data_IF_359333596531
#
_entry.id   IF_359333596531
#
_cell.length_a   1.000
_cell.length_b   1.000
_cell.length_c   1.000
_cell.angle_alpha   90.00
_cell.angle_beta   90.00
_cell.angle_gamma   90.00
#
_symmetry.space_group_name_H-M   'P 1'
#
loop_
_entity.id
_entity.type
_entity.pdbx_description
1 polymer ?
#
# COMPACT_ATOMS: atom_id res chain seq x y z
N UNK A 1 -36.91 23.80 14.39
CA UNK A 1 -36.18 24.95 14.41
C UNK A 1 -35.53 25.45 13.29
N UNK A 2 -35.76 26.59 13.12
CA UNK A 2 -34.61 27.02 11.50
C UNK A 2 -33.73 27.17 11.92
N UNK A 3 -32.79 26.74 10.79
CA UNK A 3 -31.11 26.77 11.18
C UNK A 3 -30.56 28.32 11.63
N UNK A 4 -29.77 28.27 13.08
CA UNK A 4 -28.95 29.22 12.99
C UNK A 4 -28.09 29.97 12.03
N UNK A 5 -28.26 31.12 11.95
CA UNK A 5 -27.14 31.53 10.88
C UNK A 5 -25.79 31.33 11.87
N UNK A 6 -24.46 30.89 11.10
CA UNK A 6 -23.32 31.10 11.44
C UNK A 6 -22.88 32.00 11.28
N UNK A 7 -22.59 33.06 12.05
CA UNK A 7 -21.83 34.77 11.98
C UNK A 7 -20.47 34.48 12.42
N UNK A 8 -19.50 33.17 12.21
CA UNK A 8 -18.57 33.07 12.47
C UNK A 8 -17.50 33.73 11.16
N UNK A 9 -16.95 34.48 11.68
CA UNK A 9 -16.32 35.17 10.79
C UNK A 9 -15.11 34.63 9.75
N UNK A 10 -15.34 33.62 8.42
CA UNK A 10 -14.38 33.07 7.71
C UNK A 10 -13.57 33.44 7.18
N UNK A 11 -12.39 33.37 7.30
CA UNK A 11 -11.27 33.90 7.18
C UNK A 11 -11.36 33.18 5.10
N UNK A 12 -11.40 34.22 4.08
CA UNK A 12 -11.14 34.01 2.18
C UNK A 12 -10.18 32.94 2.31
N UNK A 13 -8.64 33.01 2.97
CA UNK A 13 -8.14 31.69 2.95
C UNK A 13 -8.62 30.08 3.10
N UNK A 14 -9.78 30.10 3.95
CA UNK A 14 -10.47 29.25 4.53
C UNK A 14 -11.35 28.76 3.41
N UNK A 15 -11.16 29.04 2.19
CA UNK A 15 -12.57 29.08 1.21
C UNK A 15 -11.60 28.16 -0.23
N UNK A 16 -12.47 27.20 -0.79
CA UNK A 16 -12.05 27.17 -2.23
C UNK A 16 -12.39 28.33 -3.00
N UNK A 17 -11.61 28.36 -4.11
CA UNK A 17 -11.53 29.97 -4.64
C UNK A 17 -12.66 29.46 -5.60
N UNK A 18 -13.61 30.61 -5.92
CA UNK A 18 -15.00 30.58 -6.69
C UNK A 18 -16.08 29.72 -6.31
N UNK A 19 -16.02 29.36 -4.46
CA UNK A 19 -16.78 28.16 -3.60
C UNK A 19 -17.42 29.61 -2.29
N UNK A 20 -18.71 29.43 -1.99
CA UNK A 20 -19.10 30.24 -0.87
C UNK A 20 -18.39 29.40 0.35
N UNK A 21 -18.23 29.99 1.62
CA UNK A 21 -17.87 29.34 2.75
C UNK A 21 -18.75 27.77 3.50
N UNK A 22 -20.12 28.09 2.84
CA UNK A 22 -20.84 26.78 2.75
C UNK A 22 -20.76 25.67 2.10
N UNK A 23 -20.58 26.51 0.93
CA UNK A 23 -20.24 25.32 -0.44
C UNK A 23 -18.71 24.36 0.20
N UNK A 24 -17.81 24.93 0.33
CA UNK A 24 -16.20 24.61 0.78
C UNK A 24 -16.69 23.83 1.83
N UNK A 25 -17.62 24.15 3.27
CA UNK A 25 -17.73 23.15 4.05
C UNK A 25 -18.53 22.07 3.31
N UNK A 26 -19.39 22.00 2.80
CA UNK A 26 -20.23 20.75 1.87
C UNK A 26 -19.41 19.99 1.16
N UNK A 27 -17.92 20.83 0.52
CA UNK A 27 -17.41 19.84 -0.35
C UNK A 27 -15.99 19.02 0.65
N UNK A 28 -15.37 19.70 1.44
CA UNK A 28 -15.13 19.04 2.68
C UNK A 28 -15.64 18.05 3.13
N UNK A 29 -16.60 18.35 3.50
CA UNK A 29 -17.27 16.77 4.48
C UNK A 29 -17.90 15.63 3.03
N UNK A 30 -18.38 15.92 1.82
CA UNK A 30 -18.45 15.18 1.15
C UNK A 30 -17.02 14.29 0.44
N UNK A 31 -15.95 15.07 0.55
CA UNK A 31 -14.89 14.28 0.68
C UNK A 31 -14.22 13.61 1.67
N UNK A 32 -14.85 14.23 3.37
CA UNK A 32 -14.43 13.03 4.21
C UNK A 32 -15.52 11.97 4.40
N UNK A 33 -16.70 11.77 3.84
CA UNK A 33 -17.55 11.38 4.04
C UNK A 33 -17.95 10.43 2.54
N UNK A 34 -17.36 10.26 1.54
CA UNK A 34 -16.83 9.23 0.45
C UNK A 34 -16.82 8.03 0.97
N UNK A 35 -17.81 7.34 0.36
CA UNK A 35 -17.74 5.68 0.87
C UNK A 35 -17.19 4.78 -0.71
N UNK A 36 -17.00 5.83 -1.92
CA UNK A 36 -16.80 4.93 -3.15
C UNK A 36 -17.25 6.00 -4.25
N UNK A 37 -17.10 5.80 -5.62
CA UNK A 37 -17.53 6.54 -6.94
C UNK A 37 -19.05 6.51 -6.66
N UNK A 38 -19.37 8.38 -6.48
CA UNK A 38 -20.53 8.75 -6.35
C UNK A 38 -21.58 8.17 -4.95
N UNK A 39 -20.90 7.55 -4.26
CA UNK A 39 -21.50 7.44 -2.94
C UNK A 39 -20.84 8.00 -1.11
N UNK A 40 -21.86 8.46 -0.84
CA UNK A 40 -21.31 9.14 0.46
C UNK A 40 -22.37 8.82 1.67
N UNK A 41 -21.27 8.82 3.22
CA UNK A 41 -22.19 8.54 3.96
C UNK A 41 -23.06 9.98 4.69
N UNK A 42 -23.68 9.88 4.69
CA UNK A 42 -24.81 11.40 4.23
C UNK A 42 -24.80 11.57 6.25
N UNK A 43 -24.53 10.50 7.00
CA UNK A 43 -24.46 10.77 8.39
C UNK A 43 -23.57 11.31 8.93
N UNK A 44 -22.80 10.67 8.60
CA UNK A 44 -20.94 11.35 8.76
C UNK A 44 -20.73 13.04 8.08
N UNK A 45 -21.81 12.83 6.88
CA UNK A 45 -21.65 14.43 6.19
C UNK A 45 -22.61 14.99 7.25
N UNK A 46 -23.16 14.60 7.68
CA UNK A 46 -24.96 15.38 8.90
C UNK A 46 -23.81 16.23 9.83
N UNK A 47 -22.95 15.36 10.86
CA UNK A 47 -22.24 15.38 11.52
C UNK A 47 -20.73 16.39 11.38
N UNK A 48 -20.47 16.23 10.02
CA UNK A 48 -19.28 17.30 9.68
C UNK A 48 -20.23 18.76 9.24
N UNK A 49 -20.97 18.76 9.01
CA UNK A 49 -21.98 20.00 8.48
C UNK A 49 -22.18 21.04 9.62
N UNK A 50 -23.65 20.05 10.53
CA UNK A 50 -24.13 20.81 11.22
C UNK A 50 -25.87 20.64 10.34
N UNK A 51 -26.01 19.78 9.42
CA UNK A 51 -27.08 19.95 9.01
C UNK A 51 -27.67 18.34 8.62
N UNK A 52 -28.86 18.27 8.19
CA UNK A 52 -29.23 17.07 8.62
C UNK A 52 -29.25 15.87 7.19
N UNK A 53 -28.90 14.68 7.14
CA UNK A 53 -28.64 13.94 6.04
C UNK A 53 -29.62 14.01 4.75
N UNK A 54 -30.68 14.75 4.94
CA UNK A 54 -32.15 14.85 4.29
C UNK A 54 -32.16 15.77 3.51
N UNK A 55 -31.50 16.56 4.46
CA UNK A 55 -30.87 17.89 3.25
C UNK A 55 -30.15 18.22 2.52
N UNK A 56 -29.10 17.42 3.13
CA UNK A 56 -27.47 16.96 2.35
C UNK A 56 -27.62 16.59 1.30
N UNK A 57 -28.46 15.63 0.79
CA UNK A 57 -28.87 14.59 0.03
C UNK A 57 -29.95 16.04 -1.63
N UNK A 58 -29.95 16.68 -0.94
CA UNK A 58 -30.43 18.02 -1.61
C UNK A 58 -29.61 19.31 -1.96
N UNK A 59 -28.45 19.55 -1.15
CA UNK A 59 -27.65 20.85 -1.05
C UNK A 59 -26.19 20.13 -1.20
N UNK A 60 -25.89 19.29 -1.44
CA UNK A 60 -24.52 18.44 -1.95
C UNK A 60 -24.56 18.40 -3.17
N UNK A 61 -25.43 17.41 -4.10
CA UNK A 61 -25.61 17.42 -5.50
C UNK A 61 -24.91 18.69 -6.37
N UNK A 62 -25.71 19.74 -6.33
CA UNK A 62 -25.39 21.02 -6.91
C UNK A 62 -24.00 21.40 -6.48
N UNK A 63 -23.24 21.46 -5.83
CA UNK A 63 -22.22 22.20 -4.59
C UNK A 63 -21.09 21.36 -5.95
N UNK A 64 -21.29 19.62 -5.82
CA UNK A 64 -20.47 18.97 -6.19
C UNK A 64 -20.32 19.37 -7.64
N UNK A 65 -21.36 19.43 -8.75
CA UNK A 65 -21.48 19.45 -9.97
C UNK A 65 -20.57 20.64 -10.74
N UNK A 66 -21.00 21.88 -9.45
CA UNK A 66 -20.24 22.91 -9.63
C UNK A 66 -18.79 22.73 -9.67
N UNK A 67 -18.27 21.78 -8.31
CA UNK A 67 -17.01 21.55 -8.54
C UNK A 67 -16.10 20.60 -9.09
N UNK A 68 -17.06 19.77 -9.76
CA UNK A 68 -16.60 18.90 -11.34
C UNK A 68 -16.31 20.30 -12.39
N UNK A 69 -17.63 20.97 -12.37
CA UNK A 69 -17.35 21.67 -13.50
C UNK A 69 -16.18 22.74 -13.65
N UNK A 70 -15.61 23.30 -12.10
CA UNK A 70 -14.86 24.31 -11.84
C UNK A 70 -13.52 23.44 -12.07
N UNK A 71 -13.46 22.50 -11.81
CA UNK A 71 -11.75 21.38 -11.63
C UNK A 71 -11.91 20.41 -12.12
N UNK A 72 -11.46 20.20 -13.08
CA UNK A 72 -11.50 18.69 -13.87
C UNK A 72 -11.12 17.78 -13.00
N UNK A 73 -9.71 17.93 -12.65
CA UNK A 73 -8.87 17.04 -11.27
C UNK A 73 -10.27 16.45 -10.39
N UNK A 74 -11.03 16.74 -10.31
CA UNK A 74 -12.04 16.84 -8.91
C UNK A 74 -13.05 15.73 -9.74
N UNK A 75 -13.58 16.06 -10.38
CA UNK A 75 -13.81 15.21 -11.62
C UNK A 75 -13.97 13.59 -11.89
N UNK A 76 -12.19 13.37 -11.93
CA UNK A 76 -11.36 12.28 -12.10
C UNK A 76 -11.18 11.80 -11.14
N UNK A 77 -10.81 12.83 -10.17
CA UNK A 77 -10.51 12.12 -8.09
C UNK A 77 -11.85 11.29 -8.20
N UNK A 78 -13.14 11.71 -8.18
CA UNK A 78 -14.37 11.09 -8.10
C UNK A 78 -15.28 9.99 -8.93
N UNK A 79 -14.41 9.59 -9.55
CA UNK A 79 -14.72 7.96 -10.69
C UNK A 79 -15.52 8.83 -11.53
N UNK A 80 -15.11 9.60 -12.62
CA UNK A 80 -16.74 9.90 -13.14
C UNK A 80 -15.19 10.82 -14.24
N UNK A 81 -15.33 10.25 -15.61
CA UNK A 81 -15.12 10.87 -16.59
C UNK A 81 -15.63 12.38 -16.73
N UNK A 82 -14.98 13.41 -17.29
CA UNK A 82 -15.51 14.68 -17.78
C UNK A 82 -16.04 14.83 -19.03
N UNK A 83 -17.18 15.56 -19.72
CA UNK A 83 -17.86 15.51 -20.93
C UNK A 83 -16.33 16.05 -21.52
N UNK A 84 -16.61 15.11 -22.67
CA UNK A 84 -15.52 15.64 -23.68
C UNK A 84 -16.36 16.51 -24.82
N UNK A 85 -15.54 17.95 -24.88
CA UNK A 85 -15.68 18.65 -25.47
C UNK A 85 -15.88 18.75 -27.14
N UNK A 86 -16.30 18.66 -28.16
CA UNK A 86 -16.48 17.79 -29.23
C UNK A 86 -16.92 18.81 -30.17
N UNK A 87 -15.97 19.17 -30.82
CA UNK A 87 -15.88 21.08 -31.68
C UNK A 87 -15.76 20.16 -33.32
N UNK A 88 -16.88 19.84 -34.04
CA UNK A 88 -17.12 19.99 -35.32
C UNK A 88 -18.39 19.43 -36.00
N UNK A 89 -19.16 20.48 -36.78
CA UNK A 89 -19.91 19.66 -37.30
C UNK A 89 -21.63 20.69 -37.31
N UNK A 90 -21.37 21.39 -38.19
CA UNK A 90 -22.68 21.55 -38.77
C UNK A 90 -23.78 21.22 -39.23
N UNK A 91 -25.21 20.82 -38.65
CA UNK A 91 -26.12 20.59 -39.85
C UNK A 91 -27.52 21.28 -39.14
N UNK A 92 -28.30 21.95 -40.13
CA UNK A 92 -29.04 23.06 -39.68
C UNK A 92 -30.30 22.34 -39.11
N UNK A 93 -30.87 23.05 -38.04
CA UNK A 93 -32.10 22.66 -37.46
C UNK A 93 -33.20 23.23 -38.96
N UNK A 94 -33.95 22.24 -38.42
CA UNK A 94 -36.08 22.64 -39.05
C UNK A 94 -36.81 22.32 -38.25
N UNK A 95 -37.76 22.86 -37.83
CA UNK A 95 -38.87 23.17 -37.06
C UNK A 95 -39.84 21.90 -36.93
N UNK A 96 -40.32 22.03 -35.51
CA UNK A 96 -41.20 20.67 -35.44
C UNK A 96 -42.82 21.46 -35.91
N UNK A 97 -43.31 20.54 -36.52
CA UNK A 97 -44.58 20.80 -37.20
C UNK A 97 -45.70 19.97 -35.90
N UNK A 98 -47.03 20.70 -35.77
CA UNK A 98 -47.78 19.68 -34.70
C UNK A 98 -48.78 19.51 -35.21
N UNK A 99 -49.86 18.62 -34.69
CA UNK A 99 -50.75 18.17 -34.47
C UNK A 99 -51.84 16.84 -35.12
N UNK A 100 -52.98 16.75 -34.67
CA UNK A 100 -54.14 16.09 -35.03
C UNK A 100 -54.33 14.94 -35.81
N UNK A 101 -54.93 13.86 -34.38
CA UNK A 101 -55.78 13.11 -34.40
C UNK A 101 -56.58 12.19 -35.22
N UNK A 102 -56.48 11.13 -34.91
CA UNK A 102 -57.92 10.10 -34.89
C UNK A 102 -57.71 9.14 -36.35
N UNK A 103 -57.84 7.92 -36.43
CA UNK A 103 -59.45 7.12 -35.94
C UNK A 103 -58.90 6.12 -35.31
N UNK A 104 -60.17 5.60 -35.30
CA UNK A 104 -60.49 4.59 -34.20
C UNK A 104 -61.56 3.10 -34.82
N UNK A 105 -61.36 1.87 -34.66
CA UNK A 105 -62.42 0.65 -35.06
C UNK A 105 -61.56 -0.57 -34.95
N UNK A 106 -62.00 -1.38 -34.17
CA UNK A 106 -63.16 -1.94 -33.09
C UNK A 106 -63.26 -3.03 -32.22
N UNK A 107 -64.06 -3.21 -31.56
CA UNK A 107 -63.81 -4.14 -30.54
C UNK A 107 -64.70 -5.92 -30.79
N UNK A 108 -65.35 -6.50 -30.32
CA UNK A 108 -64.72 -7.02 -28.93
C UNK A 108 -64.66 -8.88 -29.04
N UNK A 109 -64.80 -9.74 -28.07
CA UNK A 109 -65.63 -10.27 -26.79
C UNK A 109 -64.57 -10.97 -25.72
N UNK A 110 -64.97 -10.74 -24.51
CA UNK A 110 -66.07 -11.42 -23.61
C UNK A 110 -66.34 -12.66 -23.52
N UNK A 111 -66.74 -13.42 -22.65
CA UNK A 111 -66.57 -12.48 -21.01
C UNK A 111 -66.29 -13.76 -19.76
N UNK A 112 -66.15 -13.27 -18.51
CA UNK A 112 -66.83 -13.96 -17.08
C UNK A 112 -65.84 -15.38 -17.44
N UNK A 113 -65.88 -16.03 -15.40
CA UNK A 113 -66.50 -15.08 -14.44
C UNK A 113 -66.09 -15.73 -13.22
N UNK A 114 -65.67 -14.78 -11.90
CA UNK A 114 -66.31 -14.90 -10.67
C UNK A 114 -65.32 -16.46 -9.63
N UNK A 115 -65.11 -16.53 -8.73
CA UNK A 115 -65.56 -15.57 -7.39
C UNK A 115 -65.13 -16.30 -5.83
N UNK A 116 -64.48 -15.21 -5.06
CA UNK A 116 -64.57 -15.74 -3.92
C UNK A 116 -63.56 -16.54 -3.14
N UNK A 117 -63.30 -16.72 -1.81
CA UNK A 117 -63.20 -15.35 -0.20
C UNK A 117 -62.28 -16.57 0.29
N UNK A 118 -62.16 -15.97 1.60
CA UNK A 118 -61.45 -15.93 3.00
C UNK A 118 -60.60 -16.80 3.54
N UNK A 119 -59.32 -16.27 4.02
CA UNK A 119 -59.33 -15.95 5.91
C UNK A 119 -59.54 -16.80 6.57
N UNK A 120 -58.33 -17.61 7.33
CA UNK A 120 -57.95 -16.61 8.29
C UNK A 120 -57.93 -18.05 9.46
N UNK A 121 -57.41 -18.25 10.44
CA UNK A 121 -56.19 -17.15 11.51
C UNK A 121 -55.40 -17.88 12.40
N UNK A 122 -54.92 -17.17 13.55
CA UNK A 122 -54.05 -17.35 14.04
C UNK A 122 -54.72 -18.25 15.34
N UNK A 123 -53.80 -19.20 15.98
CA UNK A 123 -53.10 -19.14 17.61
C UNK A 123 -52.00 -18.85 18.48
N UNK A 124 -51.64 -18.63 19.15
CA UNK A 124 -50.77 -18.95 20.10
C UNK A 124 -50.66 -19.83 21.79
N UNK A 125 -50.17 -20.39 22.02
CA UNK A 125 -49.66 -20.38 23.68
C UNK A 125 -48.50 -20.56 23.66
N UNK A 126 -48.05 -20.51 25.49
CA UNK A 126 -47.03 -19.68 25.94
C UNK A 126 -46.67 -21.12 27.46
N UNK A 127 -45.69 -20.84 28.14
CA UNK A 127 -45.35 -21.14 29.10
C UNK A 127 -44.85 -22.96 29.32
N UNK A 128 -44.35 -22.94 30.91
CA UNK A 128 -43.46 -22.30 31.63
C UNK A 128 -42.43 -23.31 32.64
N UNK A 129 -41.47 -22.81 33.64
CA UNK A 129 -40.72 -24.14 34.19
C UNK A 129 -39.55 -23.72 34.73
N UNK A 130 -38.77 -23.09 35.55
CA UNK A 130 -37.98 -22.73 36.67
C UNK A 130 -36.59 -23.81 36.94
N UNK A 131 -35.98 -23.14 37.48
CA UNK A 131 -34.81 -23.81 38.50
C UNK A 131 -33.86 -24.93 38.07
N UNK A 132 -32.43 -25.66 38.86
CA UNK A 132 -31.78 -24.71 39.77
C UNK A 132 -30.44 -24.92 40.10
N UNK A 133 -29.14 -24.32 40.09
CA UNK A 133 -28.44 -24.25 40.96
C UNK A 133 -27.23 -25.83 41.04
N UNK A 134 -25.79 -25.71 40.89
CA UNK A 134 -24.68 -25.71 41.25
C UNK A 134 -23.97 -27.33 42.32
N UNK A 135 -22.92 -27.94 41.73
CA UNK A 135 -21.77 -28.64 42.40
C UNK A 135 -20.89 -28.65 42.01
N UNK A 136 -19.62 -28.68 43.06
CA UNK A 136 -18.40 -29.13 42.74
C UNK A 136 -17.68 -29.38 44.42
N UNK A 137 -16.39 -30.31 44.20
CA UNK A 137 -15.25 -30.38 43.82
C UNK A 137 -14.41 -30.73 43.67
N UNK A 138 -13.14 -30.64 43.62
CA UNK A 138 -11.64 -31.25 43.35
C UNK A 138 -11.08 -32.88 43.32
N UNK A 139 -9.94 -33.21 43.40
CA UNK A 139 -8.70 -32.86 42.86
C UNK A 139 -7.61 -33.72 42.89
N UNK A 140 -5.98 -33.41 42.60
CA UNK A 140 -5.04 -34.46 43.05
C UNK A 140 -5.03 -35.45 41.57
N UNK A 141 -3.89 -36.00 41.30
CA UNK A 141 -2.03 -35.59 41.47
C UNK A 141 -1.60 -36.17 40.28
N UNK A 142 -0.60 -35.46 40.21
CA UNK A 142 1.09 -36.39 39.51
C UNK A 142 1.79 -36.79 40.00
N UNK A 143 2.54 -37.96 39.85
CA UNK A 143 3.92 -37.74 38.80
C UNK A 143 4.94 -38.59 38.77
N UNK A 144 5.23 -38.98 37.44
CA UNK A 144 6.73 -39.61 37.13
C UNK A 144 7.47 -39.04 35.87
N UNK A 145 8.88 -39.41 35.58
CA UNK A 145 9.68 -39.54 35.29
C UNK A 145 10.15 -41.11 35.58
N UNK A 146 11.02 -42.00 35.36
CA UNK A 146 12.80 -41.09 34.61
C UNK A 146 13.50 -42.08 33.73
N UNK A 147 13.93 -41.46 33.65
CA UNK A 147 15.61 -41.86 32.52
C UNK A 147 15.59 -43.34 31.44
N UNK A 148 16.56 -44.56 30.64
CA UNK A 148 18.13 -43.74 30.17
C UNK A 148 18.76 -44.60 28.88
N UNK A 149 19.70 -43.72 28.46
CA UNK A 149 21.20 -43.76 27.71
C UNK A 149 20.51 -45.14 26.33
N UNK A 150 21.24 -44.76 25.47
CA UNK A 150 22.48 -45.52 24.83
C UNK A 150 22.71 -46.45 23.91
N UNK A 151 23.87 -46.24 22.67
CA UNK A 151 24.44 -47.07 21.85
C UNK A 151 23.98 -47.61 20.69
N UNK A 152 24.41 -47.44 19.38
CA UNK A 152 25.72 -48.16 18.63
C UNK A 152 25.89 -49.46 18.35
N UNK A 153 25.93 -50.04 17.03
CA UNK A 153 26.84 -49.71 16.34
C UNK A 153 26.38 -50.36 14.92
N UNK A 154 27.45 -49.71 13.92
CA UNK A 154 28.04 -50.38 12.67
C UNK A 154 28.03 -51.84 12.07
N UNK A 155 27.62 -52.49 11.62
CA UNK A 155 26.98 -52.10 9.50
C UNK A 155 27.19 -53.19 9.33
N UNK A 156 27.32 -54.02 7.75
CA UNK A 156 27.78 -53.20 6.20
C UNK A 156 27.43 -54.36 5.57
N UNK A 157 27.86 -53.77 4.37
CA UNK A 157 27.74 -54.10 2.74
C UNK A 157 26.50 -55.22 2.59
N UNK A 158 26.56 -55.83 1.11
CA UNK A 158 26.43 -54.97 -0.08
C UNK A 158 25.68 -55.85 -1.20
N UNK A 159 25.66 -55.20 -2.33
CA UNK A 159 25.61 -55.91 -3.64
C UNK A 159 23.97 -56.58 -4.24
N UNK A 160 23.69 -56.12 -5.77
CA UNK A 160 23.13 -56.15 -7.12
C UNK A 160 21.29 -57.38 -6.73
N UNK A 161 20.37 -56.57 -7.97
CA UNK A 161 19.18 -56.96 -8.26
C UNK A 161 18.64 -56.03 -9.03
N UNK A 162 18.89 -57.01 -10.20
CA UNK A 162 17.53 -55.88 -11.54
C UNK A 162 16.37 -56.26 -11.63
N UNK A 163 15.04 -55.73 -11.26
CA UNK A 163 14.16 -55.80 -12.25
C UNK A 163 13.26 -54.73 -12.62
N UNK A 164 12.81 -54.54 -13.86
CA UNK A 164 11.86 -53.60 -14.34
C UNK A 164 10.44 -53.45 -14.27
N UNK A 165 9.79 -53.06 -13.15
CA UNK A 165 8.39 -52.76 -13.01
C UNK A 165 7.63 -51.53 -12.99
N UNK A 166 6.69 -51.21 -13.87
CA UNK A 166 5.79 -50.06 -13.56
C UNK A 166 4.82 -50.15 -12.86
N UNK A 167 4.18 -49.88 -12.04
CA UNK A 167 2.91 -49.57 -11.39
C UNK A 167 2.65 -48.09 -11.23
N UNK A 168 0.73 -47.98 -11.47
CA UNK A 168 0.48 -46.97 -12.32
C UNK A 168 0.27 -45.61 -11.07
N UNK A 169 0.38 -44.07 -12.09
CA UNK A 169 0.30 -42.85 -11.68
C UNK A 169 -0.98 -42.84 -10.65
N UNK A 170 -0.30 -42.03 -9.44
CA UNK A 170 -1.28 -41.70 -8.27
C UNK A 170 -0.84 -40.34 -7.96
N UNK A 171 -1.19 -39.08 -8.19
CA UNK A 171 -1.50 -37.79 -7.01
C UNK A 171 -0.17 -37.62 -7.01
N UNK A 172 0.20 -36.53 -8.41
CA UNK A 172 1.23 -35.97 -8.10
C UNK A 172 0.94 -34.56 -7.63
N UNK A 173 0.94 -34.60 -5.96
CA UNK A 173 1.11 -33.20 -5.28
C UNK A 173 2.19 -32.25 -5.89
N UNK A 174 2.30 -31.76 -6.94
CA UNK A 174 3.14 -31.38 -7.18
C UNK A 174 3.47 -29.47 -6.54
N UNK A 175 5.04 -29.60 -5.37
CA UNK A 175 5.73 -29.15 -4.67
C UNK A 175 6.88 -28.54 -5.62
N UNK A 176 6.97 -27.54 -6.38
CA UNK A 176 7.97 -26.68 -6.98
C UNK A 176 9.14 -26.70 -7.13
N UNK A 177 9.59 -26.58 -5.46
CA UNK A 177 10.80 -26.18 -4.94
C UNK A 177 12.15 -26.61 -4.00
N UNK A 178 11.45 -28.27 -4.52
CA UNK A 178 13.18 -29.30 -4.41
C UNK A 178 13.88 -29.30 -6.01
N UNK A 179 14.67 -27.90 -6.42
CA UNK A 179 14.67 -27.90 -7.63
C UNK A 179 16.41 -26.60 -7.97
N UNK A 180 16.53 -25.77 -6.21
CA UNK A 180 17.28 -25.15 -6.29
C UNK A 180 18.96 -25.18 -6.43
N UNK A 181 19.29 -25.80 -7.73
CA UNK A 181 20.74 -25.98 -7.99
C UNK A 181 21.10 -24.58 -7.97
N UNK A 182 22.71 -24.52 -7.30
CA UNK A 182 23.57 -23.67 -6.84
C UNK A 182 23.50 -22.72 -7.74
N UNK A 183 22.84 -21.37 -7.66
CA UNK A 183 23.16 -20.18 -9.15
C UNK A 183 24.95 -19.94 -9.30
N UNK A 184 25.08 -20.84 -10.77
CA UNK A 184 26.50 -20.34 -11.24
C UNK A 184 26.66 -18.90 -11.57
N UNK A 185 27.63 -18.35 -10.40
CA UNK A 185 28.10 -16.79 -10.50
C UNK A 185 29.77 -16.57 -11.69
N UNK A 186 29.32 -17.68 -12.33
CA UNK A 186 30.29 -17.79 -13.33
C UNK A 186 29.94 -17.00 -14.81
N UNK A 187 29.97 -15.23 -14.75
CA UNK A 187 30.54 -14.32 -15.23
C UNK A 187 30.94 -13.47 -14.57
N UNK A 188 30.75 -12.54 -14.04
CA UNK A 188 31.18 -11.40 -13.08
C UNK A 188 32.30 -11.33 -12.28
N UNK A 189 32.85 -12.22 -12.98
CA UNK A 189 34.90 -12.26 -12.38
C UNK A 189 35.77 -11.72 -13.23
N UNK A 190 36.60 -11.03 -13.51
CA UNK A 190 37.57 -10.34 -13.88
C UNK A 190 38.34 -8.90 -12.80
N UNK A 191 39.52 -9.35 -13.01
CA UNK A 191 40.60 -8.57 -11.65
C UNK A 191 39.46 -7.75 -10.93
N UNK A 192 39.96 -8.42 -9.41
CA UNK A 192 40.82 -7.67 -8.32
C UNK A 192 41.13 -8.56 -7.42
N UNK A 193 42.01 -8.29 -6.32
CA UNK A 193 42.26 -9.62 -5.37
C UNK A 193 41.80 -8.85 -4.08
N UNK A 194 41.58 -9.74 -3.10
CA UNK A 194 41.48 -9.79 -1.73
C UNK A 194 40.91 -8.38 -0.68
N UNK A 195 39.68 -7.83 -1.29
CA UNK A 195 38.59 -7.49 -0.40
C UNK A 195 37.57 -8.60 0.03
N UNK A 196 36.90 -8.63 1.17
CA UNK A 196 35.93 -8.88 1.96
C UNK A 196 34.53 -8.70 0.79
N UNK A 197 33.77 -9.00 0.27
CA UNK A 197 33.15 -8.30 -0.47
C UNK A 197 32.02 -7.89 -0.25
N UNK A 198 32.21 -6.60 0.54
CA UNK A 198 31.51 -5.63 0.98
C UNK A 198 30.19 -5.20 0.10
N UNK A 199 28.80 -5.84 0.92
CA UNK A 199 28.15 -5.32 0.29
C UNK A 199 27.07 -4.01 0.33
N UNK A 200 26.75 -2.92 -0.67
CA UNK A 200 26.15 -2.45 -0.28
C UNK A 200 24.90 -2.46 0.51
N UNK A 201 24.34 -1.58 1.22
CA UNK A 201 23.24 -1.20 2.29
C UNK A 201 21.73 -1.57 1.45
N UNK A 202 21.12 -2.16 2.39
CA UNK A 202 19.97 -2.44 1.83
C UNK A 202 19.17 -1.16 2.98
N UNK A 203 18.19 -0.37 2.67
CA UNK A 203 17.52 0.08 3.75
C UNK A 203 15.72 0.23 3.44
N UNK A 204 14.65 0.18 4.28
CA UNK A 204 13.87 0.54 4.67
C UNK A 204 13.26 1.66 5.06
N UNK A 205 13.50 2.87 4.80
CA UNK A 205 13.00 4.45 5.36
C UNK A 205 10.96 4.74 5.14
N UNK A 206 11.01 5.41 6.63
CA UNK A 206 9.91 5.76 6.12
C UNK A 206 9.87 7.74 5.57
N UNK A 207 9.09 7.74 4.32
CA UNK A 207 9.25 9.14 3.27
C UNK A 207 9.00 10.52 3.79
N UNK A 208 8.17 10.52 4.71
CA UNK A 208 7.26 11.30 5.20
C UNK A 208 5.64 11.68 4.06
N UNK A 209 4.90 12.80 4.61
CA UNK A 209 3.85 12.89 4.05
C UNK A 209 4.13 14.11 3.08
N UNK A 210 4.18 13.98 2.04
CA UNK A 210 4.29 14.46 1.09
C UNK A 210 5.72 15.71 1.06
N UNK A 211 5.45 17.26 0.20
CA UNK A 211 6.84 17.74 0.72
C UNK A 211 7.08 18.14 2.00
N UNK A 212 6.24 17.94 3.33
CA UNK A 212 6.70 18.62 4.45
C UNK A 212 7.97 18.56 5.37
N UNK A 213 8.44 17.00 5.14
CA UNK A 213 10.00 16.86 5.77
C UNK A 213 10.86 17.74 4.81
N UNK A 214 10.71 18.73 3.66
CA UNK A 214 11.80 19.89 3.07
C UNK A 214 11.03 21.04 3.58
N UNK A 215 9.62 21.13 3.60
CA UNK A 215 9.49 22.03 4.37
C UNK A 215 9.81 22.59 5.66
N UNK A 216 10.54 21.37 6.56
CA UNK A 216 10.38 21.77 7.90
C UNK A 216 9.46 21.48 8.61
N UNK A 217 8.41 20.88 8.76
CA UNK A 217 7.09 20.74 9.37
C UNK A 217 7.44 20.06 11.07
N UNK A 218 7.40 20.82 11.78
CA UNK A 218 7.75 20.33 12.83
C UNK A 218 7.09 18.55 13.63
N UNK A 219 5.94 18.45 12.84
CA UNK A 219 5.13 16.76 12.98
C UNK A 219 6.50 16.17 12.52
N UNK A 220 7.29 16.14 11.57
CA UNK A 220 8.12 15.22 10.83
C UNK A 220 9.24 15.42 11.24
N UNK A 221 9.82 16.46 12.14
CA UNK A 221 10.95 17.12 12.11
C UNK A 221 11.71 16.09 12.42
N UNK A 222 11.57 14.70 12.96
CA UNK A 222 12.62 13.77 13.80
C UNK A 222 13.24 13.20 12.40
N UNK A 223 11.79 12.56 11.42
CA UNK A 223 12.46 11.77 10.38
C UNK A 223 13.06 12.29 9.41
N UNK A 224 12.79 13.80 9.01
CA UNK A 224 13.66 14.36 8.12
C UNK A 224 15.10 14.74 9.03
N UNK A 225 15.43 14.96 10.14
CA UNK A 225 16.80 14.36 10.94
C UNK A 225 17.16 13.36 10.41
N UNK A 226 17.04 12.21 10.85
CA UNK A 226 17.04 11.21 10.34
C UNK A 226 17.21 10.66 8.92
N UNK A 227 16.89 11.19 8.25
CA UNK A 227 16.67 11.58 6.39
C UNK A 227 18.01 12.32 6.35
N UNK A 228 18.36 13.23 7.26
CA UNK A 228 19.73 13.93 6.82
C UNK A 228 20.64 13.52 7.62
N UNK A 229 20.66 12.80 8.33
CA UNK A 229 22.42 12.13 9.15
C UNK A 229 22.41 10.60 9.43
N UNK A 230 21.59 9.74 9.61
CA UNK A 230 21.46 8.15 9.95
C UNK A 230 21.32 7.19 8.48
N UNK A 231 20.57 7.67 7.44
CA UNK A 231 20.84 7.35 5.99
C UNK A 231 21.76 7.79 4.97
N UNK A 232 22.17 8.80 5.30
CA UNK A 232 23.49 9.08 4.97
C UNK A 232 24.73 8.42 5.20
N UNK A 233 24.69 8.22 6.76
CA UNK A 233 25.66 7.22 7.41
C UNK A 233 25.82 5.94 6.56
N UNK A 234 24.41 4.80 7.10
CA UNK A 234 24.24 3.89 6.69
C UNK A 234 24.48 3.68 5.44
N UNK A 235 24.33 4.49 4.18
CA UNK A 235 24.69 4.90 2.98
C UNK A 235 26.31 5.48 2.72
N UNK A 236 26.65 5.26 3.85
CA UNK A 236 28.46 5.64 3.63
C UNK A 236 28.60 6.77 2.63
N UNK A 237 27.67 7.78 2.60
CA UNK A 237 27.85 9.05 1.58
C UNK A 237 28.87 9.97 2.29
N UNK A 238 29.80 10.39 0.76
CA UNK A 238 30.96 10.97 1.23
C UNK A 238 31.89 10.05 1.55
N UNK A 239 32.11 8.83 1.61
CA UNK A 239 33.51 8.13 1.58
C UNK A 239 33.50 7.72 0.42
N UNK A 240 34.68 6.49 0.60
CA UNK A 240 35.41 5.55 -0.57
C UNK A 240 33.87 4.18 -0.91
N UNK A 241 33.42 4.28 0.24
CA UNK A 241 32.35 3.16 0.30
C UNK A 241 31.03 3.18 0.09
N UNK A 242 31.02 4.99 -0.66
CA UNK A 242 29.78 5.39 -1.01
C UNK A 242 29.24 4.64 -2.63
N UNK A 243 27.82 4.15 -2.72
CA UNK A 243 27.13 3.19 -3.83
C UNK A 243 27.53 4.10 -5.04
N UNK A 244 27.64 3.36 -5.77
CA UNK A 244 27.64 3.52 -7.18
C UNK A 244 26.39 4.25 -7.73
N UNK A 245 25.15 3.91 -7.46
CA UNK A 245 23.42 3.98 -7.75
C UNK A 245 23.18 3.46 -6.68
N UNK A 246 21.48 3.66 -6.68
CA UNK A 246 20.46 3.72 -5.63
C UNK A 246 19.34 2.70 -6.55
N UNK A 247 18.82 1.47 -6.06
CA UNK A 247 18.00 1.07 -6.49
C UNK A 247 16.62 1.37 -5.13
N UNK A 248 15.50 2.71 -5.90
CA UNK A 248 14.67 2.73 -5.27
C UNK A 248 13.38 1.96 -5.22
N UNK A 249 12.87 1.52 -4.13
CA UNK A 249 11.23 1.23 -4.34
C UNK A 249 10.63 1.97 -3.76
N UNK A 250 9.71 2.35 -4.85
CA UNK A 250 8.74 3.62 -3.79
C UNK A 250 7.16 2.77 -3.90
N UNK A 251 6.58 3.52 -2.80
CA UNK A 251 5.14 2.76 -2.60
C UNK A 251 4.22 3.65 -3.74
N UNK A 252 4.89 5.06 -4.13
CA UNK A 252 3.80 6.00 -4.71
C UNK A 252 3.87 5.16 -6.57
N UNK A 253 4.51 4.05 -6.73
CA UNK A 253 4.46 3.70 -8.03
C UNK A 253 3.65 2.24 -7.92
N UNK A 254 2.70 1.43 -7.79
CA UNK A 254 2.44 0.60 -8.00
C UNK A 254 1.51 -0.19 -9.18
N UNK A 255 2.29 -0.80 -10.11
CA UNK A 255 1.86 -1.48 -11.01
C UNK A 255 1.10 -3.02 -11.51
N UNK A 256 0.63 -3.62 -12.35
CA UNK A 256 0.58 -5.13 -12.63
C UNK A 256 1.84 -5.87 -12.74
N UNK A 257 2.82 -5.53 -12.96
CA UNK A 257 4.08 -5.78 -12.89
C UNK A 257 5.51 -5.23 -12.24
N UNK A 258 6.54 -5.56 -12.07
CA UNK A 258 7.47 -4.73 -11.72
C UNK A 258 7.85 -3.98 -12.92
N UNK A 259 7.69 -2.83 -12.83
CA UNK A 259 7.93 -1.55 -13.54
C UNK A 259 9.39 -0.89 -13.13
N UNK A 260 9.99 -0.84 -13.82
CA UNK A 260 11.35 0.14 -13.40
C UNK A 260 12.09 0.87 -14.42
N UNK A 261 12.34 2.33 -13.43
CA UNK A 261 12.89 3.77 -14.50
C UNK A 261 13.95 3.09 -15.41
N UNK A 262 14.04 3.86 -16.62
CA UNK A 262 15.56 3.66 -17.87
C UNK A 262 15.60 4.67 -18.08
N UNK A 263 15.68 6.08 -17.69
CA UNK A 263 15.79 7.11 -17.98
C UNK A 263 17.52 7.41 -18.04
N UNK A 264 17.91 8.39 -18.93
CA UNK A 264 19.36 9.14 -18.28
C UNK A 264 18.87 10.37 -17.49
N UNK A 265 18.00 10.79 -17.47
CA UNK A 265 17.13 12.20 -16.93
C UNK A 265 16.12 11.52 -16.08
N UNK A 266 15.03 12.33 -15.71
CA UNK A 266 13.38 12.26 -15.09
C UNK A 266 13.18 13.45 -14.56
N UNK A 267 11.86 13.64 -15.03
CA UNK A 267 11.41 15.02 -14.57
C UNK A 267 10.60 14.58 -12.75
N UNK A 268 10.83 16.10 -12.04
CA UNK A 268 9.80 15.61 -10.72
C UNK A 268 8.42 15.30 -11.15
N UNK A 269 7.89 14.43 -10.93
CA UNK A 269 6.41 13.66 -10.51
C UNK A 269 5.51 14.56 -9.71
N UNK A 270 4.99 15.22 -9.02
CA UNK A 270 4.26 15.78 -7.92
C UNK A 270 2.97 15.22 -7.95
N UNK A 271 3.33 14.47 -7.22
CA UNK A 271 1.86 13.21 -7.10
C UNK A 271 1.10 13.60 -5.71
N UNK A 272 1.70 14.98 -5.14
CA UNK A 272 0.71 15.59 -3.64
C UNK A 272 -0.08 17.02 -4.25
N UNK A 273 -1.15 17.40 -3.12
CA UNK A 273 -2.14 18.51 -3.79
C UNK A 273 -2.06 19.00 -2.77
N UNK A 274 -2.30 20.58 -2.72
CA UNK A 274 -3.03 21.40 -1.42
C UNK A 274 -1.70 21.97 -1.05
N UNK A 275 -0.57 21.92 -1.40
CA UNK A 275 0.86 22.59 -0.39
C UNK A 275 0.96 23.93 -1.01
N UNK A 276 1.76 24.93 -0.40
CA UNK A 276 1.81 25.92 -0.97
C UNK A 276 3.14 25.95 -2.06
N UNK A 277 3.10 26.94 -3.19
CA UNK A 277 4.22 27.00 -4.39
C UNK A 277 5.21 26.37 -4.03
N UNK A 278 5.84 26.85 -3.23
CA UNK A 278 7.84 26.37 -2.91
C UNK A 278 7.66 25.03 -2.41
N UNK A 279 6.84 24.14 -2.19
CA UNK A 279 6.62 22.91 -2.72
C UNK A 279 7.30 22.54 -4.21
N UNK A 280 6.51 22.58 -5.03
CA UNK A 280 6.44 22.86 -6.24
C UNK A 280 7.04 23.34 -7.03
N UNK A 281 8.50 24.26 -6.36
CA UNK A 281 9.58 24.99 -7.12
C UNK A 281 10.48 24.19 -6.25
N UNK A 282 10.73 22.73 -5.65
CA UNK A 282 11.35 22.16 -5.13
C UNK A 282 12.17 21.02 -6.66
N UNK A 283 13.57 20.82 -6.75
CA UNK A 283 14.07 20.25 -7.59
C UNK A 283 15.34 19.13 -7.12
N UNK A 284 15.33 18.50 -7.91
CA UNK A 284 16.22 17.05 -7.98
C UNK A 284 16.92 16.25 -8.76
N UNK A 285 17.67 16.88 -9.49
CA UNK A 285 18.08 16.44 -11.24
C UNK A 285 19.75 15.24 -10.51
N UNK A 286 19.18 14.44 -10.38
CA UNK A 286 20.01 13.08 -10.14
C UNK A 286 19.97 12.60 -11.37
N UNK A 287 21.02 11.88 -12.06
CA UNK A 287 20.92 10.53 -12.84
C UNK A 287 20.27 10.40 -12.94
N UNK A 288 19.53 9.20 -14.29
CA UNK A 288 18.99 8.32 -14.05
C UNK A 288 20.24 6.97 -14.92
N UNK A 289 20.27 5.88 -14.31
CA UNK A 289 21.27 4.52 -14.94
C UNK A 289 20.56 3.53 -15.65
N UNK A 290 20.76 3.67 -17.27
CA UNK A 290 19.74 2.86 -17.80
C UNK A 290 20.83 1.29 -18.02
N UNK A 291 21.68 1.16 -17.45
CA UNK A 291 22.69 0.19 -17.30
C UNK A 291 22.37 -0.50 -15.74
N UNK A 292 22.22 0.13 -14.99
CA UNK A 292 21.61 -0.71 -13.83
C UNK A 292 19.93 -0.49 -13.75
N UNK A 293 19.39 0.07 -14.56
CA UNK A 293 17.76 -0.60 -14.85
C UNK A 293 17.79 -1.63 -16.02
N UNK A 294 19.13 -2.00 -16.52
CA UNK A 294 18.94 -2.95 -17.14
C UNK A 294 19.42 -4.56 -16.42
N UNK A 295 20.50 -3.89 -15.50
CA UNK A 295 20.95 -4.78 -14.30
C UNK A 295 19.40 -5.72 -13.40
N UNK A 296 18.77 -4.62 -13.33
CA UNK A 296 17.93 -4.52 -12.28
C UNK A 296 16.73 -5.80 -13.34
N UNK A 297 16.44 -5.15 -14.30
CA UNK A 297 15.71 -5.92 -15.47
C UNK A 297 16.02 -7.30 -15.55
N UNK A 298 17.32 -8.22 -15.69
CA UNK A 298 18.21 -8.96 -15.71
C UNK A 298 18.04 -9.80 -14.34
N UNK A 299 18.32 -9.54 -13.60
CA UNK A 299 18.20 -10.18 -11.92
C UNK A 299 16.39 -10.70 -11.80
N UNK A 300 15.80 -10.13 -12.29
CA UNK A 300 14.36 -9.81 -12.00
C UNK A 300 14.10 -11.16 -13.18
N UNK A 301 14.62 -11.11 -14.14
CA UNK A 301 13.84 -12.15 -15.04
C UNK A 301 15.13 -13.27 -15.03
N UNK A 302 16.44 -13.14 -14.51
CA UNK A 302 16.93 -14.56 -13.75
C UNK A 302 16.02 -15.07 -12.02
N UNK A 303 15.62 -14.18 -11.95
CA UNK A 303 14.36 -15.00 -10.42
C UNK A 303 13.11 -15.16 -10.69
N UNK A 304 12.60 -15.07 -11.98
CA UNK A 304 11.38 -15.59 -12.78
C UNK A 304 10.70 -14.38 -12.67
N UNK A 305 10.64 -13.63 -12.38
CA UNK A 305 10.02 -12.31 -12.06
C UNK A 305 9.30 -11.63 -13.86
N UNK A 306 8.09 -11.46 -14.43
CA UNK A 306 8.12 -10.42 -15.24
C UNK A 306 8.37 -9.31 -14.96
N UNK A 307 9.32 -8.31 -15.95
CA UNK A 307 9.46 -6.78 -15.42
C UNK A 307 8.99 -6.24 -16.61
N UNK A 308 8.80 -4.75 -17.00
CA UNK A 308 8.78 -3.28 -17.45
C UNK A 308 9.85 -2.95 -17.48
N UNK A 309 10.46 -1.95 -18.43
CA UNK A 309 11.23 -0.74 -18.43
C UNK A 309 10.45 0.63 -18.61
N UNK A 310 10.91 1.54 -17.87
CA UNK A 310 9.73 2.74 -18.49
C UNK A 310 10.84 4.06 -18.44
N UNK A 311 11.05 4.53 -19.62
CA UNK A 311 12.38 5.72 -20.16
C UNK A 311 11.57 6.93 -19.79
N UNK A 312 10.32 7.37 -19.03
CA UNK A 312 9.27 8.66 -19.00
C UNK A 312 9.18 8.68 -17.80
N UNK A 313 9.10 7.35 -17.03
CA UNK A 313 8.83 7.57 -15.21
C UNK A 313 9.07 8.67 -14.92
N UNK A 314 8.76 9.83 -14.30
CA UNK A 314 9.47 10.68 -13.42
C UNK A 314 9.26 10.67 -12.27
N UNK A 315 9.99 11.18 -11.30
CA UNK A 315 10.05 10.69 -9.91
C UNK A 315 8.85 11.50 -8.62
N UNK A 316 8.10 10.24 -8.09
CA UNK A 316 7.29 10.77 -7.33
C UNK A 316 8.16 11.14 -5.96
N UNK A 317 7.32 11.75 -4.65
CA UNK A 317 7.70 12.34 -3.80
C UNK A 317 8.30 10.94 -2.70
N UNK A 318 8.25 9.93 -2.96
CA UNK A 318 9.06 9.06 -2.46
C UNK A 318 10.36 8.54 -2.74
N UNK A 319 10.45 9.19 -4.13
CA UNK A 319 11.83 9.43 -4.18
C UNK A 319 12.40 10.62 -4.26
N UNK A 320 11.99 11.50 -4.53
CA UNK A 320 12.73 12.70 -4.36
C UNK A 320 12.93 13.87 -3.27
N UNK A 321 11.83 13.78 -2.84
CA UNK A 321 11.73 14.07 -1.39
C UNK A 321 12.29 13.81 -0.02
N UNK A 322 12.40 11.94 0.11
CA UNK A 322 13.76 11.75 0.88
C UNK A 322 14.84 11.81 0.38
N UNK A 323 15.26 11.60 -0.92
CA UNK A 323 16.40 11.87 -1.22
C UNK A 323 17.06 13.55 -2.03
N UNK A 324 16.44 14.51 -1.61
CA UNK A 324 16.54 15.99 -1.43
C UNK A 324 17.33 16.41 0.22
N UNK A 325 16.89 15.09 1.06
CA UNK A 325 17.22 15.20 2.33
C UNK A 325 18.31 14.43 2.64
N UNK A 326 18.39 13.15 1.88
CA UNK A 326 19.70 12.22 2.13
C UNK A 326 20.86 12.38 1.40
N UNK A 327 20.43 13.26 -0.21
CA UNK A 327 21.78 13.53 -0.78
C UNK A 327 21.75 14.45 -1.77
N UNK A 328 21.71 15.76 -1.38
CA UNK A 328 21.33 17.37 -1.65
C UNK A 328 21.92 17.39 -2.94
N UNK A 329 23.26 17.04 -3.14
CA UNK A 329 24.29 16.96 -3.92
C UNK A 329 23.69 16.46 -5.24
N UNK A 330 22.49 15.20 -5.28
CA UNK A 330 22.21 14.77 -6.47
C UNK A 330 23.36 14.29 -7.30
N UNK A 331 24.66 13.80 -7.07
CA UNK A 331 25.37 13.39 -7.63
C UNK A 331 25.40 11.67 -8.22
N UNK A 332 24.90 11.22 -7.34
CA UNK A 332 24.36 9.52 -7.06
C UNK A 332 23.50 8.83 -8.29
N UNK A 333 23.32 8.30 -8.90
CA UNK A 333 22.68 7.64 -10.25
C UNK A 333 21.03 7.46 -9.28
N UNK A 334 19.94 7.14 -9.87
CA UNK A 334 18.99 6.54 -9.07
C UNK A 334 17.77 5.94 -9.79
N UNK A 335 17.69 4.46 -9.80
CA UNK A 335 16.57 3.75 -10.44
C UNK A 335 15.67 2.88 -10.02
N UNK A 336 14.09 3.78 -10.23
CA UNK A 336 13.13 3.97 -9.30
C UNK A 336 12.55 2.44 -10.26
N UNK A 337 11.69 1.50 -8.86
CA UNK A 337 11.63 0.78 -9.23
C UNK A 337 9.87 0.40 -8.30
N UNK A 338 9.24 -0.02 -9.39
CA UNK A 338 7.34 -0.01 -8.50
C UNK A 338 7.37 -1.07 -7.67
N UNK A 339 5.96 -1.11 -6.59
CA UNK A 339 5.69 -2.26 -5.93
C UNK A 339 4.52 -2.79 -7.34
N UNK A 340 3.70 -4.04 -6.37
CA UNK A 340 3.08 -4.38 -7.21
C UNK A 340 1.81 -4.34 -6.92
N UNK A 341 0.79 -4.32 -7.91
CA UNK A 341 -0.96 -4.35 -7.08
C UNK A 341 -1.39 -5.68 -6.13
N UNK A 342 -0.83 -6.52 -6.38
CA UNK A 342 -1.49 -7.99 -5.96
C UNK A 342 -1.47 -8.08 -4.12
N UNK A 343 -0.40 -7.21 -3.37
CA UNK A 343 0.22 -6.85 -2.23
C UNK A 343 0.70 -8.27 -1.79
N UNK A 344 0.69 -8.76 -2.98
CA UNK A 344 1.04 -10.57 -1.94
C UNK A 344 2.95 -10.35 -1.51
N UNK A 345 2.96 -10.79 -0.53
CA UNK A 345 4.06 -11.09 0.07
C UNK A 345 5.34 -11.97 -0.12
N UNK A 346 4.87 -12.95 -0.69
CA UNK A 346 5.93 -13.81 -1.40
C UNK A 346 6.19 -13.38 -2.74
N UNK A 347 5.87 -12.49 -3.71
CA UNK A 347 5.75 -11.83 -4.79
C UNK A 347 7.12 -10.35 -3.99
N UNK A 348 6.53 -9.95 -3.44
CA UNK A 348 7.69 -8.92 -2.71
C UNK A 348 8.66 -9.27 -2.00
N UNK A 349 8.83 -10.22 -1.58
CA UNK A 349 9.66 -11.01 -0.99
C UNK A 349 10.84 -11.21 -2.40
N UNK A 350 10.39 -12.20 -3.48
CA UNK A 350 10.75 -12.75 -4.34
C UNK A 350 11.57 -11.38 -5.10
N UNK A 351 11.05 -10.43 -5.19
CA UNK A 351 11.69 -9.40 -5.77
C UNK A 351 12.73 -8.65 -5.21
N UNK A 352 12.62 -8.93 -3.64
CA UNK A 352 13.71 -8.72 -2.77
C UNK A 352 14.95 -9.50 -2.87
N UNK A 353 14.45 -10.77 -2.93
CA UNK A 353 15.76 -11.91 -3.13
C UNK A 353 16.26 -11.56 -4.59
N UNK A 354 15.53 -11.50 -5.60
CA UNK A 354 16.12 -11.02 -6.89
C UNK A 354 17.25 -9.62 -7.10
N UNK A 355 16.79 -9.12 -6.35
CA UNK A 355 17.24 -7.42 -6.52
C UNK A 355 18.92 -7.46 -5.28
N UNK A 356 19.11 -8.81 -4.56
CA UNK A 356 20.19 -8.65 -3.75
C UNK A 356 21.40 -8.89 -4.05
N UNK A 357 21.67 -9.79 -5.41
CA UNK A 357 23.17 -9.61 -6.05
C UNK A 357 23.29 -8.56 -6.77
N UNK A 358 22.50 -6.98 -6.59
CA UNK A 358 23.18 -5.89 -7.39
C UNK A 358 24.32 -5.25 -5.83
N UNK A 359 23.49 -5.87 -4.83
CA UNK A 359 24.56 -5.20 -3.25
C UNK A 359 25.96 -5.56 -4.03
N UNK A 360 26.35 -6.64 -4.42
CA UNK A 360 28.00 -7.07 -4.43
C UNK A 360 28.39 -6.19 -5.72
N UNK A 361 27.61 -5.44 -6.59
CA UNK A 361 28.16 -4.03 -7.61
C UNK A 361 28.25 -2.54 -7.06
N UNK A 362 28.27 -2.53 -5.47
CA UNK A 362 28.12 -1.74 -5.03
C UNK A 362 26.92 -1.01 -5.41
N UNK A 363 25.79 -1.32 -5.55
CA UNK A 363 24.53 -0.35 -6.28
C UNK A 363 23.56 -1.09 -4.22
N UNK A 364 23.47 0.32 -3.78
CA UNK A 364 22.50 0.34 -2.92
C UNK A 364 21.03 -0.21 -3.08
N UNK A 365 20.15 -0.51 -2.06
CA UNK A 365 18.71 -0.65 -2.34
C UNK A 365 17.83 0.26 -1.45
N UNK A 366 16.71 1.02 -1.46
CA UNK A 366 16.18 1.61 -0.48
C UNK A 366 14.24 1.43 -0.56
N UNK A 367 13.72 0.78 0.10
CA UNK A 367 12.49 0.81 -0.13
C UNK A 367 11.99 2.27 0.84
N UNK A 368 10.97 2.94 0.18
CA UNK A 368 10.86 3.97 0.71
C UNK A 368 9.17 3.75 0.89
N UNK A 369 8.48 3.83 2.09
CA UNK A 369 7.10 3.76 2.68
C UNK A 369 7.13 4.24 3.51
N UNK A 370 5.97 3.40 4.35
CA UNK A 370 5.87 3.08 6.18
C UNK A 370 6.01 2.24 6.50
N UNK A 371 6.89 1.51 6.91
CA UNK A 371 6.42 0.00 7.85
C UNK A 371 4.40 0.18 8.89
N UNK A 372 5.20 1.12 9.93
CA UNK A 372 4.32 0.81 11.07
C UNK A 372 3.13 1.67 10.66
N UNK A 373 2.73 2.48 9.65
CA UNK A 373 1.16 3.09 9.44
C UNK A 373 0.96 3.80 8.23
N UNK A 374 0.46 3.23 7.30
CA UNK A 374 -0.43 3.79 6.31
C UNK A 374 -1.86 4.20 5.94
N UNK A 375 -2.55 4.33 6.88
CA UNK A 375 -3.93 4.66 7.12
C UNK A 375 -4.09 6.12 7.24
N UNK A 376 -4.35 6.76 5.94
CA UNK A 376 -4.81 8.29 5.76
C UNK A 376 -5.79 8.69 6.54
N UNK A 377 -6.85 7.36 6.51
CA UNK A 377 -7.91 7.80 7.31
C UNK A 377 -7.76 7.63 8.86
N UNK A 378 -6.92 7.27 9.58
CA UNK A 378 -6.82 6.99 10.56
C UNK A 378 -5.57 8.09 11.37
N UNK A 379 -4.74 8.39 10.11
CA UNK A 379 -3.80 9.78 10.42
C UNK A 379 -4.81 10.94 10.66
N UNK A 380 -5.67 11.55 9.61
CA UNK A 380 -6.56 12.70 9.87
C UNK A 380 -7.62 12.98 10.91
N UNK A 381 -7.95 11.64 10.98
CA UNK A 381 -9.42 11.58 12.17
C UNK A 381 -8.76 11.44 13.78
N UNK A 382 -7.47 11.79 13.74
CA UNK A 382 -6.75 11.67 14.85
C UNK A 382 -6.31 10.48 15.83
N UNK A 383 -7.19 9.66 15.48
CA UNK A 383 -7.62 8.57 15.96
C UNK A 383 -6.30 7.76 16.46
N UNK A 384 -5.01 8.10 15.84
CA UNK A 384 -3.85 7.59 16.70
C UNK A 384 -2.63 8.31 17.80
N UNK A 385 -3.57 9.44 17.89
CA UNK A 385 -3.69 10.04 19.47
C UNK A 385 -4.67 9.10 20.60
N UNK A 386 -4.99 8.45 20.29
CA UNK A 386 -6.06 7.22 21.27
C UNK A 386 -4.96 6.13 21.96
N UNK A 387 -5.13 5.44 23.41
CA UNK A 387 -4.13 4.79 23.67
C UNK A 387 -4.69 3.26 22.80
N UNK A 388 -5.43 3.18 22.57
CA UNK A 388 -6.30 2.12 22.14
C UNK A 388 -5.43 1.86 20.74
N UNK A 389 -5.29 3.25 20.00
CA UNK A 389 -4.68 2.90 18.59
C UNK A 389 -3.03 3.05 18.70
N UNK A 390 -2.31 3.51 19.80
CA UNK A 390 -1.27 3.68 20.05
C UNK A 390 -0.74 2.68 20.80
N UNK A 391 -1.05 1.45 21.15
CA UNK A 391 -1.20 -0.03 21.42
C UNK A 391 -1.39 -1.08 20.26
N UNK A 392 -1.90 -0.89 19.89
CA UNK A 392 -2.66 -1.47 18.27
C UNK A 392 -1.17 -1.21 17.62
N UNK A 393 -0.31 0.18 17.19
CA UNK A 393 0.51 0.32 16.26
C UNK A 393 1.85 -0.43 16.99
N UNK A 394 1.74 -0.34 18.34
CA UNK A 394 3.17 -1.03 18.66
C UNK A 394 3.06 -2.89 19.17
N UNK A 395 1.66 -3.09 18.84
CA UNK A 395 1.95 -5.11 18.76
C UNK A 395 2.02 -4.97 17.20
N UNK A 396 1.40 -4.04 16.04
CA UNK A 396 1.75 -4.22 14.85
C UNK A 396 3.61 -4.07 14.63
N UNK A 397 4.08 -3.26 15.11
CA UNK A 397 5.53 -2.55 14.96
C UNK A 397 6.46 -3.79 15.47
N UNK A 398 6.11 -4.10 16.37
CA UNK A 398 6.50 -5.43 17.02
C UNK A 398 6.70 -7.15 16.40
N UNK A 399 5.33 -7.45 15.77
CA UNK A 399 4.96 -8.08 14.70
C UNK A 399 6.31 -7.83 13.75
N UNK A 400 6.63 -6.77 13.10
CA UNK A 400 7.22 -6.58 11.86
C UNK A 400 8.32 -6.02 12.62
N UNK A 401 8.94 -5.72 13.70
CA UNK A 401 10.20 -6.10 14.04
C UNK A 401 10.54 -7.37 14.39
N UNK A 402 9.77 -8.61 15.01
CA UNK A 402 10.41 -9.55 15.01
C UNK A 402 10.49 -10.62 13.55
N UNK A 403 9.81 -10.07 12.73
CA UNK A 403 10.37 -10.86 11.48
C UNK A 403 11.10 -10.30 10.57
N UNK A 404 11.24 -8.82 10.76
CA UNK A 404 12.64 -8.31 9.98
C UNK A 404 14.14 -8.63 10.26
N UNK A 405 14.13 -8.77 11.81
CA UNK A 405 14.69 -8.74 12.36
C UNK A 405 15.48 -10.33 12.89
N UNK A 406 14.54 -11.10 12.27
CA UNK A 406 15.10 -12.70 11.80
C UNK A 406 15.90 -12.74 10.96
N UNK A 407 17.29 -13.78 11.50
CA UNK A 407 18.65 -13.50 11.05
C UNK A 407 18.76 -14.71 9.53
N UNK A 408 18.04 -15.61 9.51
CA UNK A 408 17.65 -16.68 8.53
C UNK A 408 16.74 -15.88 7.76
N UNK A 409 17.19 -15.88 6.13
CA UNK A 409 16.28 -15.59 5.15
C UNK A 409 14.64 -15.82 5.02
N UNK A 410 14.87 -17.30 4.78
CA UNK A 410 14.07 -18.06 4.97
C UNK A 410 12.72 -18.32 5.76
N UNK A 411 13.11 -18.24 7.37
CA UNK A 411 12.52 -17.74 8.17
C UNK A 411 12.37 -16.46 8.46
N UNK A 412 12.82 -15.58 7.85
CA UNK A 412 11.73 -14.00 7.93
C UNK A 412 10.81 -14.09 6.63
N UNK A 413 11.50 -15.18 5.20
CA UNK A 413 10.14 -14.88 4.11
C UNK A 413 8.69 -15.23 4.66
N UNK A 414 9.19 -16.68 5.50
CA UNK A 414 7.94 -17.25 6.03
C UNK A 414 6.97 -16.67 7.20
N UNK A 415 7.61 -15.63 7.98
CA UNK A 415 7.07 -14.45 8.80
C UNK A 415 6.14 -13.73 8.16
N UNK A 416 6.92 -13.00 6.65
CA UNK A 416 6.00 -12.22 5.97
C UNK A 416 4.87 -12.70 5.55
N UNK A 417 4.74 -14.17 5.18
CA UNK A 417 3.66 -15.14 4.66
C UNK A 417 2.47 -14.31 5.01
N UNK A 418 2.54 -14.67 6.68
CA UNK A 418 1.36 -14.42 7.62
C UNK A 418 1.16 -12.55 7.88
N UNK A 419 2.00 -11.88 7.17
CA UNK A 419 1.81 -10.18 7.59
C UNK A 419 -0.07 -10.02 7.81
N UNK A 420 -0.85 -10.28 6.81
CA UNK A 420 -2.74 -9.56 7.25
C UNK A 420 -2.56 -10.33 8.46
N UNK A 421 -2.35 -11.46 9.32
CA UNK A 421 -2.85 -12.12 10.35
C UNK A 421 -2.15 -11.20 11.75
N UNK A 422 -0.99 -10.23 11.77
CA UNK A 422 -0.70 -9.76 12.87
C UNK A 422 -1.62 -8.57 12.95
N UNK A 423 -1.65 -8.25 14.41
CA UNK A 423 -2.58 -7.50 15.14
C UNK A 423 -2.22 -5.85 14.38
N UNK A 424 -3.74 -5.21 13.97
CA UNK A 424 -3.51 -4.15 13.42
C UNK A 424 -3.15 -3.96 12.22
N UNK A 425 -3.13 -5.03 11.36
CA UNK A 425 -2.52 -5.23 9.56
C UNK A 425 -3.41 -4.71 8.74
N UNK A 426 -4.99 -4.34 9.26
CA UNK A 426 -5.56 -3.52 8.10
C UNK A 426 -5.91 -2.03 8.75
N UNK A 427 -5.60 -1.95 10.49
CA UNK A 427 -5.73 -0.65 10.45
C UNK A 427 -4.67 -0.13 10.13
N UNK A 428 -3.56 -0.26 10.46
CA UNK A 428 -2.09 0.22 9.90
C UNK A 428 -2.33 0.26 8.26
N UNK A 429 -2.60 -0.83 7.71
CA UNK A 429 -2.31 -0.49 6.39
C UNK A 429 -3.87 -1.44 5.13
N UNK A 430 -4.58 -0.41 4.79
CA UNK A 430 -5.90 -0.79 4.58
C UNK A 430 -5.79 -2.12 3.30
N UNK A 431 -6.97 -2.51 3.14
CA UNK A 431 -6.86 -3.43 2.42
C UNK A 431 -6.85 -3.20 0.52
N UNK A 432 -6.29 -3.61 -0.71
CA UNK A 432 -6.12 -2.26 -1.71
C UNK A 432 -5.30 -1.12 -1.12
N UNK A 433 -4.25 -0.97 -0.13
CA UNK A 433 -3.98 0.07 0.32
C UNK A 433 -2.49 -0.06 1.22
N UNK A 434 -2.05 -1.32 1.10
CA UNK A 434 -0.79 -1.66 1.36
C UNK A 434 0.30 -1.22 0.89
N UNK A 435 0.56 -0.32 -0.20
CA UNK A 435 1.56 0.05 -1.28
C UNK A 435 2.72 0.94 -0.42
N UNK A 436 2.58 1.14 0.71
CA UNK A 436 3.75 2.09 1.77
C UNK A 436 4.29 0.59 2.59
N UNK A 437 3.49 -0.82 2.69
CA UNK A 437 4.26 -1.61 3.29
C UNK A 437 5.09 -2.44 2.64
N UNK A 438 4.91 -2.63 1.18
CA UNK A 438 5.34 -3.25 0.29
C UNK A 438 7.11 -3.02 0.26
N UNK A 439 7.62 -1.99 0.16
CA UNK A 439 8.97 -1.58 0.12
C UNK A 439 10.12 -2.36 1.06
N UNK A 440 9.02 -2.75 2.19
CA UNK A 440 9.81 -3.07 3.65
C UNK A 440 9.88 -4.83 2.99
N UNK A 441 8.70 -5.46 2.49
CA UNK A 441 8.80 -6.80 2.12
C UNK A 441 10.05 -6.88 0.82
N UNK A 442 10.26 -6.29 0.27
CA UNK A 442 11.52 -6.25 -1.26
C UNK A 442 12.62 -5.72 0.06
N UNK A 443 12.94 -4.79 0.61
CA UNK A 443 13.98 -4.58 1.56
C UNK A 443 14.21 -5.74 2.31
N UNK A 444 13.52 -6.69 3.15
CA UNK A 444 13.36 -7.92 3.60
C UNK A 444 14.34 -9.20 2.88
N UNK A 445 13.65 -8.78 1.79
CA UNK A 445 14.32 -10.09 1.11
C UNK A 445 15.48 -10.20 0.39
N UNK A 446 15.66 -8.80 0.27
CA UNK A 446 16.91 -8.14 -0.08
C UNK A 446 18.12 -8.12 0.50
N UNK A 447 17.58 -8.41 1.93
CA UNK A 447 18.78 -8.02 3.31
C UNK A 447 19.52 -9.77 3.30
N UNK A 448 20.64 -8.97 3.92
CA UNK A 448 21.53 -10.10 4.04
C UNK A 448 21.20 -11.19 5.19
N UNK A 449 22.01 -10.95 6.10
CA UNK A 449 21.86 -11.05 8.07
C UNK A 449 20.90 -9.89 8.76
N UNK A 450 21.35 -10.52 9.77
CA UNK A 450 20.78 -9.80 11.21
C UNK A 450 20.38 -8.25 10.67
N UNK A 451 19.01 -7.76 10.60
CA UNK A 451 18.64 -6.48 10.25
C UNK A 451 18.99 -5.59 11.66
N UNK A 452 19.19 -3.90 11.00
CA UNK A 452 18.87 -3.14 12.71
C UNK A 452 17.71 -2.32 12.37
N UNK A 453 18.06 -1.30 13.01
CA UNK A 453 16.32 -0.33 12.96
C UNK A 453 16.56 0.82 13.95
N UNK A 454 15.94 1.83 13.48
CA UNK A 454 15.77 3.63 14.26
C UNK A 454 13.93 3.43 13.99
N UNK A 455 13.99 4.57 15.14
CA UNK A 455 11.93 4.89 14.98
C UNK A 455 12.53 6.25 15.30
N UNK A 456 11.52 7.12 14.33
CA UNK A 456 11.50 8.65 14.53
C UNK A 456 9.88 9.03 15.02
N UNK A 457 9.48 9.81 15.63
CA UNK A 457 7.73 10.38 15.89
C UNK A 457 7.71 11.24 14.67
N UNK A 458 6.32 10.53 14.46
CA UNK A 458 5.45 11.03 13.02
C UNK A 458 3.83 10.70 13.68
N UNK A 459 3.14 11.60 13.35
CA UNK A 459 1.58 11.75 14.08
C UNK A 459 1.06 11.48 15.50
N UNK A 460 2.57 11.24 16.46
CA UNK A 460 1.90 10.26 17.81
C UNK A 460 2.64 9.56 17.67
N UNK A 461 3.21 8.86 17.03
CA UNK A 461 3.45 7.07 16.87
C UNK A 461 4.91 7.33 16.67
N UNK A 462 5.62 5.77 16.38
CA UNK A 462 7.02 5.91 16.60
C UNK A 462 7.07 4.76 15.19
N UNK A 463 7.36 5.36 13.80
CA UNK A 463 7.53 5.18 13.09
C UNK A 463 9.06 4.54 12.50
N UNK A 464 8.80 2.58 12.37
CA UNK A 464 9.90 2.10 12.20
C UNK A 464 10.87 2.22 10.89
N UNK A 465 12.12 2.57 10.87
CA UNK A 465 13.17 2.10 10.17
C UNK A 465 14.35 1.09 9.84
N UNK A 466 14.40 0.23 8.93
CA UNK A 466 15.00 -0.83 8.73
C UNK A 466 16.00 -1.21 8.06
N UNK A 467 17.20 -1.37 8.86
CA UNK A 467 18.57 -1.43 6.82
C UNK A 467 19.08 -2.94 7.87
N UNK A 468 19.86 -3.31 6.33
CA UNK A 468 20.93 -4.70 6.45
C UNK A 468 22.41 -3.56 5.96
N UNK A 469 24.09 -3.62 6.78
CA UNK A 469 24.52 -2.86 6.00
C UNK A 469 25.50 -4.57 5.73
N UNK A 470 25.61 -5.60 5.59
CA UNK A 470 26.09 -6.94 5.47
C UNK A 470 25.05 -8.04 4.98
#
# INVERSE_FOLDING_TARGET
>A
MPPKKDDSKVNPADTVVGFEPRETKLLAAGFLSSIGPDKYDYDVMATLTGNTAGSLKKMFPPVKRKAMEAYPSFATFLGTTAPTDGTNGEEKAAPKAAARKRKATSEPDEAATKDLQSEGEKSNDKADGKKKAKGRPRGKKTKTEKDDNRKETAAEEAVEGDEYAEPPLKNLTLNPLRGLQQFPLSFYSSTSTANMTRLAPVLSISHGGGPMPVLGDPSQAAMANSLKTRVPQILKLGTPEQPRAIVLVTAHWSMDKVTISSGKKHDLYYDYYGFPDEAYSLQYDAPGSPEVAEMVRRVLEEGGLSSKKDGTRGWDHGVFIPMILIHPQASIPVVQVSVVTSEDPATHFAIGRALAPLRAQNIAIVGSGFASLHNLRAMFSGVTKTPKFKALNEDWSKSVSDAVMTEDVEERNKKFESWRKWPGAYEMHPRGGAEHFLPLIVCAGAGGGKAKSYSDKFVGLDMWSYYWEE
#
